data_IF_015676441868
#
_entry.id   IF_015676441868
#
_cell.length_a   1.000
_cell.length_b   1.000
_cell.length_c   1.000
_cell.angle_alpha   90.00
_cell.angle_beta   90.00
_cell.angle_gamma   90.00
#
_symmetry.space_group_name_H-M   'P 1'
#
loop_
_entity.id
_entity.type
_entity.pdbx_description
1 polymer ?
#
# COMPACT_ATOMS: atom_id res chain seq x y z
N UNK A 1 -28.61 -19.89 2.75
CA UNK A 1 -28.07 -21.21 3.68
C UNK A 1 -26.94 -22.27 2.57
N UNK A 2 -27.32 -21.86 1.19
CA UNK A 2 -26.14 -22.44 0.25
C UNK A 2 -25.12 -21.46 0.33
N UNK A 3 -25.17 -20.32 0.11
CA UNK A 3 -23.66 -19.41 0.17
C UNK A 3 -22.56 -19.83 1.14
N UNK A 4 -22.79 -19.87 2.62
CA UNK A 4 -22.40 -20.14 3.71
C UNK A 4 -21.41 -21.24 3.55
N UNK A 5 -22.01 -22.70 2.56
CA UNK A 5 -21.44 -24.25 2.42
C UNK A 5 -20.25 -23.68 1.34
N UNK A 6 -20.42 -22.49 0.34
CA UNK A 6 -19.94 -22.18 -1.09
C UNK A 6 -18.61 -21.33 -0.10
N UNK A 7 -19.54 -20.33 0.81
CA UNK A 7 -17.96 -19.79 1.24
C UNK A 7 -16.80 -20.67 2.01
N UNK A 8 -17.37 -21.36 2.69
CA UNK A 8 -16.64 -22.01 3.23
C UNK A 8 -15.38 -23.13 2.81
N UNK A 9 -16.46 -23.44 1.20
CA UNK A 9 -15.60 -24.04 0.34
C UNK A 9 -14.44 -22.87 -0.31
N UNK A 10 -15.02 -21.91 -0.79
CA UNK A 10 -13.99 -21.26 -1.42
C UNK A 10 -13.04 -20.56 -0.16
N UNK A 11 -13.33 -20.35 0.99
CA UNK A 11 -11.81 -20.07 2.29
C UNK A 11 -10.91 -21.44 2.42
N UNK A 12 -11.57 -22.62 1.96
CA UNK A 12 -10.67 -23.54 1.79
C UNK A 12 -9.86 -24.27 0.84
N UNK A 13 -10.66 -23.95 -0.74
CA UNK A 13 -10.21 -24.53 -2.03
C UNK A 13 -9.65 -23.71 -2.52
N UNK A 14 -9.40 -22.14 -2.46
CA UNK A 14 -9.51 -21.30 -3.54
C UNK A 14 -9.91 -20.82 -4.26
N UNK A 15 -10.91 -21.61 -4.65
CA UNK A 15 -12.11 -21.18 -5.62
C UNK A 15 -12.92 -19.80 -5.72
N UNK A 16 -13.12 -19.47 -6.67
CA UNK A 16 -14.34 -17.94 -6.90
C UNK A 16 -14.99 -18.06 -5.33
N UNK A 17 -15.28 -16.97 -5.01
CA UNK A 17 -16.30 -16.77 -4.23
C UNK A 17 -17.77 -16.54 -4.68
N UNK A 18 -18.67 -16.95 -4.28
CA UNK A 18 -20.40 -16.76 -4.18
C UNK A 18 -20.25 -15.23 -4.68
N UNK A 19 -21.21 -14.87 -5.65
CA UNK A 19 -21.59 -13.62 -5.70
C UNK A 19 -22.88 -12.69 -4.91
N UNK A 20 -21.63 -12.58 -3.86
CA UNK A 20 -22.73 -11.39 -2.73
C UNK A 20 -23.45 -10.34 -2.92
N UNK A 21 -23.01 -9.57 -3.94
CA UNK A 21 -23.16 -8.00 -4.18
C UNK A 21 -23.28 -6.99 -3.51
N UNK A 22 -23.22 -6.20 -3.52
CA UNK A 22 -22.61 -4.79 -3.10
C UNK A 22 -22.92 -4.49 -1.80
N UNK A 23 -24.12 -5.11 -1.53
CA UNK A 23 -24.74 -4.66 0.21
C UNK A 23 -23.62 -5.95 1.04
N UNK A 24 -22.85 -6.78 0.79
CA UNK A 24 -21.79 -7.62 1.19
C UNK A 24 -20.42 -6.98 1.93
N UNK A 25 -20.66 -5.56 1.05
CA UNK A 25 -19.07 -5.01 1.44
C UNK A 25 -19.64 -3.09 1.86
N UNK A 26 -19.15 -2.84 2.95
CA UNK A 26 -19.59 -1.84 3.42
C UNK A 26 -17.97 -0.61 3.23
N UNK A 27 -17.70 0.00 2.21
CA UNK A 27 -16.55 0.95 2.03
C UNK A 27 -16.34 1.74 3.28
N UNK A 28 -15.37 2.40 3.18
CA UNK A 28 -14.81 3.23 4.77
C UNK A 28 -15.36 4.67 4.58
N UNK A 29 -15.64 4.43 2.81
CA UNK A 29 -15.92 6.05 2.21
C UNK A 29 -17.75 6.62 2.73
N UNK A 30 -18.45 5.45 3.47
CA UNK A 30 -19.42 5.68 4.59
C UNK A 30 -19.34 6.19 5.64
N UNK A 31 -18.36 5.72 5.79
CA UNK A 31 -17.65 6.47 7.22
C UNK A 31 -17.26 8.07 6.98
N UNK A 32 -16.42 8.42 6.01
CA UNK A 32 -15.75 9.67 5.40
C UNK A 32 -17.35 10.46 5.15
N UNK A 33 -18.16 9.89 4.89
CA UNK A 33 -19.80 11.07 4.54
C UNK A 33 -19.34 11.96 5.90
N UNK A 34 -19.54 11.47 7.48
CA UNK A 34 -19.41 12.32 8.00
C UNK A 34 -18.23 12.62 8.93
N UNK A 35 -17.08 11.56 8.42
CA UNK A 35 -15.84 12.29 8.98
C UNK A 35 -14.86 11.96 8.04
N UNK A 36 -14.08 13.03 7.29
CA UNK A 36 -13.79 12.83 6.19
C UNK A 36 -12.52 11.85 6.74
N UNK A 37 -11.46 12.11 7.34
CA UNK A 37 -10.44 11.56 7.85
C UNK A 37 -10.42 11.55 9.38
N UNK A 38 -9.05 10.57 10.02
CA UNK A 38 -8.97 10.54 11.24
C UNK A 38 -7.64 11.26 11.44
N UNK A 39 -6.83 12.11 12.01
CA UNK A 39 -5.52 11.92 12.62
C UNK A 39 -4.89 10.63 13.35
N UNK A 40 -3.67 9.97 12.76
CA UNK A 40 -2.97 9.33 13.73
C UNK A 40 -2.50 9.31 14.77
N UNK A 41 -2.95 8.55 15.97
CA UNK A 41 -2.11 8.68 16.60
C UNK A 41 -1.52 7.22 16.80
N UNK A 42 -0.05 7.21 18.25
CA UNK A 42 0.81 6.31 18.14
C UNK A 42 0.18 5.08 18.28
N UNK A 43 -1.19 4.39 18.74
CA UNK A 43 -2.21 3.35 19.41
C UNK A 43 -2.35 2.53 17.78
N UNK A 44 -2.95 4.35 16.85
CA UNK A 44 -3.17 3.53 15.67
C UNK A 44 -2.48 2.66 14.58
N UNK A 45 -1.07 2.45 14.78
CA UNK A 45 -0.25 2.15 14.14
C UNK A 45 0.39 0.62 15.08
N UNK A 46 -0.22 -0.01 15.95
CA UNK A 46 0.30 -0.93 16.73
C UNK A 46 -0.26 -2.04 15.75
N UNK A 47 0.34 -3.44 15.95
CA UNK A 47 0.46 -4.29 15.47
C UNK A 47 -0.92 -4.83 15.77
N UNK A 48 -2.04 -5.65 14.82
CA UNK A 48 -3.16 -6.04 15.27
C UNK A 48 -3.13 -7.18 15.38
N UNK A 49 -2.53 -8.38 14.51
CA UNK A 49 -1.96 -9.73 15.01
C UNK A 49 -2.78 -10.69 14.67
N UNK A 50 -3.88 -10.62 13.67
CA UNK A 50 -5.11 -11.40 13.70
C UNK A 50 -4.88 -12.47 13.58
N UNK A 51 -5.58 -13.58 14.72
CA UNK A 51 -5.68 -14.80 14.43
C UNK A 51 -6.67 -15.34 13.70
N UNK A 52 -7.41 -14.61 12.47
CA UNK A 52 -7.83 -15.12 11.45
C UNK A 52 -6.45 -14.82 10.24
N UNK A 53 -7.30 -15.18 9.01
CA UNK A 53 -6.86 -15.18 7.30
C UNK A 53 -6.11 -14.09 7.88
N UNK A 54 -4.74 -13.24 7.37
CA UNK A 54 -4.94 -11.85 7.44
C UNK A 54 -3.78 -11.71 6.36
N UNK A 55 -3.00 -10.35 5.87
CA UNK A 55 -1.67 -9.86 5.06
C UNK A 55 -1.63 -8.60 6.31
N UNK A 56 -0.85 -8.13 6.84
CA UNK A 56 -0.86 -6.94 7.83
C UNK A 56 0.77 -6.93 7.24
N UNK A 57 0.87 -5.17 7.04
CA UNK A 57 1.93 -5.16 5.92
C UNK A 57 2.64 -3.15 7.16
N UNK A 58 3.94 -3.22 7.41
CA UNK A 58 4.50 -1.76 7.51
C UNK A 58 5.37 -1.72 6.35
N UNK A 59 5.18 -0.30 5.50
CA UNK A 59 5.77 -0.51 4.09
C UNK A 59 6.44 0.94 4.03
N UNK A 60 7.25 1.05 3.60
CA UNK A 60 8.55 2.65 3.57
C UNK A 60 8.79 2.09 2.51
N UNK A 61 8.12 3.51 1.65
CA UNK A 61 8.80 4.29 0.17
C UNK A 61 9.90 4.96 0.28
N UNK A 62 10.70 4.83 -0.23
CA UNK A 62 12.06 5.84 -0.45
C UNK A 62 12.22 6.50 -1.60
N UNK A 63 12.32 7.75 -1.88
CA UNK A 63 12.84 8.61 -2.63
C UNK A 63 14.44 9.66 -1.97
N UNK A 64 15.16 9.14 -1.91
CA UNK A 64 16.56 9.89 -1.83
C UNK A 64 17.15 11.05 -2.16
N UNK A 65 17.61 12.07 -1.75
CA UNK A 65 17.77 13.61 -2.63
C UNK A 65 18.86 13.30 -4.10
N UNK A 66 19.68 12.05 -3.79
CA UNK A 66 20.40 11.73 -4.79
C UNK A 66 19.71 11.17 -6.00
N UNK A 67 18.07 10.89 -6.01
CA UNK A 67 17.51 10.20 -6.99
C UNK A 67 17.10 8.72 -6.43
N UNK A 68 17.81 8.14 -5.88
CA UNK A 68 17.55 6.48 -5.90
C UNK A 68 16.10 6.45 -5.09
N UNK A 69 14.84 5.26 -5.73
CA UNK A 69 13.97 5.10 -5.78
C UNK A 69 13.98 3.37 -4.66
N UNK A 70 13.31 3.44 -3.73
CA UNK A 70 13.83 2.09 -3.06
C UNK A 70 11.91 1.76 -1.88
N UNK A 71 11.94 0.52 -1.75
CA UNK A 71 11.01 -0.04 -0.64
C UNK A 71 12.24 -0.83 0.19
N UNK A 72 11.27 -0.66 1.82
CA UNK A 72 11.37 -1.67 2.64
C UNK A 72 10.09 -1.87 3.76
N UNK A 73 9.88 -3.49 3.68
CA UNK A 73 8.68 -3.92 4.02
C UNK A 73 8.80 -4.91 5.20
N UNK A 74 8.21 -4.73 6.02
CA UNK A 74 7.30 -6.19 6.96
C UNK A 74 6.40 -6.43 6.41
N UNK A 75 6.00 -8.04 6.12
CA UNK A 75 4.88 -8.42 6.44
C UNK A 75 4.77 -9.39 7.24
N UNK A 76 4.12 -9.15 7.75
CA UNK A 76 3.65 -10.61 8.91
C UNK A 76 2.15 -10.87 8.48
N UNK A 77 1.90 -12.47 7.72
CA UNK A 77 0.79 -12.97 7.70
C UNK A 77 0.05 -14.05 8.30
N UNK A 78 -0.92 -14.12 8.78
CA UNK A 78 -1.76 -15.37 9.47
C UNK A 78 -2.45 -16.13 8.18
N UNK A 79 -1.44 -17.32 7.29
CA UNK A 79 -2.00 -18.03 6.74
C UNK A 79 -3.69 -19.21 7.12
N UNK A 80 -4.20 -18.64 6.62
CA UNK A 80 -5.51 -19.43 6.79
C UNK A 80 -6.03 -19.71 8.42
N UNK A 81 -5.62 -19.14 9.38
CA UNK A 81 -5.71 -18.90 10.79
C UNK A 81 -4.74 -20.16 11.59
N UNK A 82 -3.60 -20.67 10.44
CA UNK A 82 -3.17 -22.22 10.98
C UNK A 82 -1.68 -21.77 10.84
N UNK A 83 -0.73 -20.71 10.36
CA UNK A 83 0.08 -20.47 9.74
C UNK A 83 0.48 -19.29 9.87
N UNK A 84 1.82 -18.87 11.16
CA UNK A 84 1.93 -17.19 10.80
C UNK A 84 3.14 -17.64 10.66
N UNK A 85 3.65 -16.36 9.46
CA UNK A 85 4.81 -16.35 8.76
C UNK A 85 5.01 -14.59 8.61
N UNK A 86 6.15 -14.30 8.67
CA UNK A 86 6.97 -12.98 8.43
C UNK A 86 8.13 -12.82 7.28
N UNK A 87 7.85 -11.96 6.42
CA UNK A 87 9.13 -11.63 5.70
C UNK A 87 9.46 -9.94 5.42
N UNK A 88 10.84 -9.87 5.06
CA UNK A 88 11.46 -8.66 5.21
C UNK A 88 11.54 -8.44 3.74
N UNK A 89 11.19 -7.73 3.11
CA UNK A 89 11.32 -7.12 1.64
C UNK A 89 12.16 -5.59 1.60
N UNK A 90 12.76 -5.91 0.54
CA UNK A 90 13.73 -4.65 0.12
C UNK A 90 13.89 -5.06 -1.33
N UNK A 91 13.53 -3.52 -1.82
CA UNK A 91 13.67 -3.32 -3.23
C UNK A 91 14.62 -2.14 -3.87
N UNK A 92 15.32 -1.87 -4.62
CA UNK A 92 16.03 -0.90 -5.21
C UNK A 92 16.10 -0.92 -6.57
N UNK A 93 15.53 0.04 -6.73
CA UNK A 93 14.93 0.33 -8.31
C UNK A 93 16.06 1.41 -9.13
N UNK A 94 16.55 0.43 -9.90
CA UNK A 94 17.94 0.61 -10.86
C UNK A 94 17.60 1.92 -11.63
N UNK A 95 18.62 3.06 -11.75
CA UNK A 95 18.28 4.01 -12.65
C UNK A 95 18.09 4.06 -13.50
N UNK A 96 19.78 2.63 -13.90
CA UNK A 96 19.88 1.70 -15.52
C UNK A 96 19.02 0.79 -15.93
N UNK A 97 18.51 1.55 -17.09
CA UNK A 97 17.47 0.03 -17.79
C UNK A 97 18.02 -0.91 -18.07
N UNK A 98 19.49 -1.18 -18.14
CA UNK A 98 20.31 -1.99 -18.41
C UNK A 98 20.99 -2.78 -17.36
N UNK A 99 20.75 -2.27 -16.24
CA UNK A 99 20.81 -3.56 -14.57
C UNK A 99 19.86 -3.87 -14.13
N UNK A 100 19.36 -4.90 -13.47
CA UNK A 100 18.47 -5.66 -13.06
C UNK A 100 17.62 -4.41 -11.32
N UNK A 101 16.74 -4.28 -11.26
CA UNK A 101 16.75 -3.98 -9.34
C UNK A 101 17.24 -5.02 -8.63
N UNK A 102 17.61 -4.45 -7.48
CA UNK A 102 17.80 -5.03 -6.46
C UNK A 102 16.47 -5.26 -6.00
N UNK A 103 16.41 -7.05 -5.97
CA UNK A 103 14.93 -7.48 -4.55
C UNK A 103 15.33 -8.32 -3.78
N UNK A 104 14.96 -8.21 -2.38
CA UNK A 104 15.11 -9.08 -1.41
C UNK A 104 13.82 -9.40 -0.88
N UNK A 105 13.57 -11.14 -0.88
CA UNK A 105 12.09 -11.16 0.13
C UNK A 105 12.56 -12.58 0.83
N UNK A 106 12.95 -12.04 1.81
CA UNK A 106 13.63 -12.87 2.89
C UNK A 106 12.75 -13.37 3.94
N UNK A 107 12.56 -14.71 4.23
CA UNK A 107 11.34 -15.05 5.15
C UNK A 107 12.07 -14.23 6.85
N UNK A 108 11.46 -13.87 7.81
CA UNK A 108 11.65 -13.87 9.29
C UNK A 108 11.61 -14.76 10.07
N UNK A 109 12.45 -14.93 11.01
CA UNK A 109 12.53 -16.64 12.09
C UNK A 109 11.97 -15.58 13.38
N UNK A 110 11.59 -16.64 14.30
CA UNK A 110 11.56 -15.93 15.77
C UNK A 110 10.56 -14.77 16.25
N UNK A 111 10.21 -14.94 15.75
CA UNK A 111 9.14 -13.54 15.58
C UNK A 111 8.78 -12.65 16.97
N UNK A 112 8.61 -12.07 17.18
CA UNK A 112 8.31 -11.41 18.50
C UNK A 112 7.72 -9.54 18.36
N UNK A 113 7.18 -9.32 19.29
CA UNK A 113 6.67 -7.72 19.34
C UNK A 113 6.91 -7.22 20.91
N UNK A 114 7.04 -5.85 20.92
CA UNK A 114 6.90 -4.89 22.05
C UNK A 114 5.77 -5.24 22.66
N UNK A 115 5.77 -4.75 24.14
CA UNK A 115 4.54 -5.54 25.32
C UNK A 115 3.88 -4.97 25.04
N UNK A 116 3.75 -3.47 23.94
CA UNK A 116 2.28 -2.69 23.71
C UNK A 116 1.86 -3.07 22.02
N UNK A 117 2.75 -3.96 21.97
CA UNK A 117 2.76 -4.18 19.75
C UNK A 117 2.89 -3.26 19.46
N UNK A 118 4.02 -2.46 19.51
CA UNK A 118 4.55 -0.98 18.39
C UNK A 118 5.29 -1.62 17.93
N UNK A 119 6.45 -1.89 18.17
CA UNK A 119 7.02 -2.75 17.91
C UNK A 119 7.29 -4.03 17.14
N UNK A 120 8.17 -4.92 16.28
CA UNK A 120 8.22 -5.90 15.58
C UNK A 120 9.89 -6.31 15.49
N UNK A 121 10.00 -7.72 16.42
CA UNK A 121 11.42 -8.29 16.10
C UNK A 121 11.49 -9.95 15.63
N UNK A 122 12.30 -9.93 14.84
CA UNK A 122 13.09 -11.33 14.55
C UNK A 122 14.55 -11.41 15.05
N UNK A 123 15.05 -12.55 14.39
CA UNK A 123 16.55 -12.53 14.46
C UNK A 123 17.11 -11.72 14.13
N UNK A 124 16.86 -11.28 12.78
CA UNK A 124 17.84 -10.20 11.97
C UNK A 124 17.34 -9.01 11.66
N UNK A 125 15.80 -9.29 11.93
CA UNK A 125 15.39 -7.54 11.44
C UNK A 125 14.62 -7.13 13.00
N UNK A 126 14.83 -5.77 12.81
CA UNK A 126 13.96 -5.14 13.63
C UNK A 126 13.33 -3.94 12.96
N UNK A 127 11.71 -3.89 13.23
CA UNK A 127 11.63 -2.22 13.18
C UNK A 127 11.36 -2.20 14.15
N UNK A 128 11.32 -1.06 14.70
CA UNK A 128 11.22 -0.05 16.30
C UNK A 128 10.45 1.21 16.07
N UNK A 129 9.30 1.12 17.00
CA UNK A 129 8.19 2.53 16.78
C UNK A 129 8.88 2.96 17.99
N UNK A 130 8.94 4.83 17.98
CA UNK A 130 9.18 5.39 19.27
C UNK A 130 8.29 5.88 20.14
N UNK A 131 8.51 5.67 21.03
CA UNK A 131 7.57 6.23 22.55
C UNK A 131 6.67 7.34 22.16
N UNK A 132 7.58 7.95 21.55
CA UNK A 132 6.73 9.41 21.04
C UNK A 132 5.58 9.20 19.85
N UNK A 133 5.80 7.90 19.11
CA UNK A 133 4.86 7.96 18.00
C UNK A 133 5.32 8.90 16.82
N UNK A 134 6.85 9.45 16.72
CA UNK A 134 7.03 9.94 15.74
C UNK A 134 8.08 8.98 14.51
N UNK A 135 8.60 8.24 15.05
CA UNK A 135 9.63 7.67 13.89
C UNK A 135 9.55 6.16 14.31
N UNK A 136 9.96 5.56 13.34
CA UNK A 136 10.50 4.22 12.90
C UNK A 136 11.96 4.62 12.79
N UNK A 137 12.76 3.34 13.23
CA UNK A 137 13.95 2.87 12.55
C UNK A 137 13.85 1.48 12.05
N UNK A 138 14.45 1.06 10.77
CA UNK A 138 14.17 -0.39 10.27
C UNK A 138 16.17 -0.53 10.41
N UNK A 139 16.28 -1.86 11.54
CA UNK A 139 17.51 -2.44 11.39
C UNK A 139 16.95 -3.94 10.66
N UNK A 140 18.38 -4.13 9.65
CA UNK A 140 17.53 -5.33 8.89
C UNK A 140 18.75 -6.53 8.42
N UNK A 141 19.65 -7.29 8.59
CA UNK A 141 20.57 -7.54 8.35
C UNK A 141 20.09 -9.02 7.63
N UNK A 142 18.57 -9.44 7.49
CA UNK A 142 18.03 -10.73 7.09
C UNK A 142 18.70 -11.36 5.53
N UNK A 143 19.25 -10.43 4.93
CA UNK A 143 19.83 -10.90 3.76
C UNK A 143 20.91 -10.32 3.05
N UNK A 144 22.13 -10.88 3.19
CA UNK A 144 23.73 -10.37 2.78
C UNK A 144 23.85 -9.43 1.38
N UNK A 145 22.72 -9.53 0.76
CA UNK A 145 22.76 -8.93 -1.01
C UNK A 145 22.49 -7.08 -0.54
N UNK A 146 21.47 -7.04 0.82
CA UNK A 146 20.97 -5.89 1.32
C UNK A 146 20.74 -5.47 3.26
N UNK A 147 21.70 -4.92 3.39
CA UNK A 147 21.88 -4.57 4.81
C UNK A 147 21.40 -3.19 4.84
N UNK A 148 19.81 -3.18 6.01
CA UNK A 148 19.51 -1.55 5.70
C UNK A 148 19.53 -1.65 7.32
N UNK A 149 19.48 -0.34 7.71
CA UNK A 149 19.58 0.82 8.54
C UNK A 149 19.27 2.31 8.00
N UNK A 150 18.00 2.29 8.37
CA UNK A 150 17.20 3.21 8.37
C UNK A 150 16.15 3.78 9.57
N UNK A 151 16.56 5.47 9.64
CA UNK A 151 15.50 5.93 10.35
C UNK A 151 14.29 6.75 9.13
N UNK A 152 12.98 6.80 9.75
CA UNK A 152 11.54 7.22 9.36
C UNK A 152 11.14 8.33 10.11
N UNK A 153 11.59 9.51 10.04
CA UNK A 153 10.94 10.55 10.75
C UNK A 153 9.29 11.25 10.11
N UNK A 154 8.49 11.13 10.56
CA UNK A 154 7.26 12.08 10.48
C UNK A 154 7.57 13.25 9.94
N UNK A 155 7.22 14.13 8.90
CA UNK A 155 7.47 15.54 8.86
C UNK A 155 5.57 15.52 8.92
N UNK A 156 4.78 14.91 8.76
CA UNK A 156 3.04 15.92 8.36
C UNK A 156 2.32 14.82 9.46
N UNK A 157 1.42 15.31 9.76
CA UNK A 157 0.54 14.10 10.80
C UNK A 157 -0.26 13.16 9.51
N UNK A 158 -0.10 11.81 10.26
CA UNK A 158 -0.36 10.56 9.37
C UNK A 158 -2.60 10.57 9.44
N UNK A 159 -2.75 9.81 8.64
CA UNK A 159 -4.13 9.83 8.28
C UNK A 159 -4.73 8.39 7.87
N UNK A 160 -5.88 8.20 8.23
CA UNK A 160 -6.74 7.34 7.54
C UNK A 160 -8.10 8.00 7.15
N UNK A 161 -8.98 7.19 6.22
CA UNK A 161 -10.13 7.86 5.72
C UNK A 161 -11.05 7.56 6.76
N UNK A 162 -12.58 8.09 7.02
CA UNK A 162 -13.06 7.51 8.17
C UNK A 162 -12.81 7.86 9.66
N UNK A 163 -13.41 7.10 10.43
CA UNK A 163 -13.32 7.13 11.70
C UNK A 163 -12.11 6.03 11.66
N UNK A 164 -12.50 4.31 11.39
CA UNK A 164 -11.46 3.44 11.49
C UNK A 164 -10.65 3.08 10.53
N UNK A 165 -10.57 3.76 9.68
CA UNK A 165 -9.75 3.33 8.55
C UNK A 165 -10.60 1.72 7.80
N UNK A 166 -11.20 1.50 8.06
CA UNK A 166 -11.76 0.37 7.93
C UNK A 166 -12.65 -0.03 6.41
N UNK A 167 -12.87 -0.79 5.50
CA UNK A 167 -13.85 -1.13 4.75
C UNK A 167 -14.39 -2.24 5.31
N UNK A 168 -15.69 -2.80 5.28
CA UNK A 168 -15.26 -4.23 6.08
C UNK A 168 -16.34 -5.15 5.09
N UNK A 169 -16.28 -6.62 4.80
CA UNK A 169 -16.58 -7.71 3.79
C UNK A 169 -17.13 -8.75 5.14
N UNK A 170 -18.82 -8.71 3.76
CA UNK A 170 -19.40 -9.73 5.09
C UNK A 170 -21.05 -9.40 4.53
N UNK A 171 -22.07 -10.79 4.65
CA UNK A 171 -23.50 -9.96 4.73
C UNK A 171 -23.92 -9.78 5.97
N UNK A 172 -23.16 -9.63 6.73
CA UNK A 172 -23.73 -9.16 8.39
C UNK A 172 -22.18 -8.64 8.43
N UNK A 173 -22.86 -7.00 8.39
CA UNK A 173 -21.40 -6.29 8.48
C UNK A 173 -21.22 -5.57 10.26
N UNK A 174 -22.16 -6.31 10.89
CA UNK A 174 -22.09 -6.41 12.62
C UNK A 174 -20.76 -7.58 13.20
N UNK A 175 -20.92 -8.61 12.16
CA UNK A 175 -19.81 -9.77 12.33
C UNK A 175 -18.86 -9.88 11.12
N UNK A 176 -18.00 -8.78 10.67
CA UNK A 176 -17.63 -9.46 9.06
C UNK A 176 -16.75 -10.70 9.07
N UNK A 177 -16.87 -11.16 8.29
CA UNK A 177 -15.59 -12.12 7.56
C UNK A 177 -14.18 -11.75 7.68
N UNK A 178 -14.34 -10.35 6.64
CA UNK A 178 -13.00 -9.47 6.83
C UNK A 178 -12.99 -8.26 6.27
N UNK A 179 -11.60 -7.73 6.60
CA UNK A 179 -11.84 -5.85 6.70
C UNK A 179 -10.33 -6.05 5.80
N UNK A 180 -10.39 -4.22 5.33
CA UNK A 180 -9.10 -3.59 4.61
C UNK A 180 -8.97 -2.48 5.30
N UNK A 181 -7.93 -1.69 5.54
CA UNK A 181 -7.68 -0.53 5.94
C UNK A 181 -6.43 -0.13 5.58
N UNK A 182 -6.08 1.24 5.74
CA UNK A 182 -4.47 1.47 5.06
C UNK A 182 -4.84 3.13 5.70
N UNK A 183 -3.02 3.52 6.45
CA UNK A 183 -3.02 4.16 7.45
C UNK A 183 -1.73 4.92 6.62
N UNK A 184 -1.76 6.10 6.62
CA UNK A 184 -0.51 6.70 5.82
C UNK A 184 0.33 7.86 6.88
N UNK A 185 1.25 7.57 6.46
CA UNK A 185 2.28 8.98 6.97
C UNK A 185 2.55 9.19 5.49
N UNK A 186 1.98 10.36 5.24
CA UNK A 186 2.34 10.94 3.50
C UNK A 186 3.51 11.54 3.50
N UNK A 187 3.91 12.27 4.44
CA UNK A 187 5.54 12.67 4.37
C UNK A 187 6.37 12.46 5.48
N UNK A 188 7.87 12.03 5.29
CA UNK A 188 8.42 11.35 6.04
C UNK A 188 10.08 12.00 5.31
N UNK A 189 10.74 12.13 6.76
CA UNK A 189 12.30 12.07 6.06
C UNK A 189 12.55 11.10 6.72
N UNK A 190 13.26 10.52 5.15
CA UNK A 190 14.15 9.81 5.83
C UNK A 190 15.51 9.70 5.98
N UNK A 191 16.56 9.20 6.85
CA UNK A 191 17.92 8.88 6.72
C UNK A 191 18.54 7.81 6.83
N UNK A 192 19.80 7.43 6.84
CA UNK A 192 20.52 6.14 6.61
C UNK A 192 20.41 5.67 5.47
N UNK A 193 21.27 3.99 5.55
CA UNK A 193 21.53 3.62 4.31
C UNK A 193 20.84 1.97 4.09
N UNK A 194 20.93 2.04 2.92
CA UNK A 194 21.19 0.30 2.53
C UNK A 194 22.56 -0.14 1.68
N UNK A 195 23.14 -0.87 2.47
CA UNK A 195 24.30 -1.29 1.91
C UNK A 195 23.88 -2.73 1.18
N UNK A 196 24.80 -2.48 0.23
CA UNK A 196 24.77 -3.51 -1.03
C UNK A 196 25.73 -4.25 -1.34
N UNK A 197 25.96 -4.89 -2.26
CA UNK A 197 27.86 -5.67 -2.50
C UNK A 197 28.66 -4.84 -3.64
N UNK A 198 27.23 -3.32 -4.02
CA UNK A 198 28.39 -2.01 -4.95
C UNK A 198 28.74 -1.44 -3.70
N UNK A 199 28.63 -1.35 -2.50
CA UNK A 199 28.55 -0.69 -1.47
C UNK A 199 26.84 0.05 -1.04
N UNK A 200 27.49 1.45 0.17
CA UNK A 200 26.58 1.65 0.55
C UNK A 200 25.54 3.05 0.10
N UNK A 201 24.21 2.69 0.00
CA UNK A 201 23.32 4.06 -1.02
C UNK A 201 22.75 4.57 0.51
N UNK A 202 22.95 5.88 0.44
CA UNK A 202 22.30 6.81 1.32
C UNK A 202 20.74 7.14 0.65
N UNK A 203 20.00 6.92 1.73
CA UNK A 203 18.45 7.50 1.51
C UNK A 203 18.13 8.19 2.18
N UNK A 204 19.06 9.09 2.72
CA UNK A 204 18.93 10.69 2.81
C UNK A 204 17.66 11.42 2.02
N UNK A 205 16.38 11.49 2.56
CA UNK A 205 15.33 12.19 1.43
C UNK A 205 14.11 12.05 2.27
N UNK A 206 13.21 12.04 1.07
CA UNK A 206 11.86 11.71 1.51
C UNK A 206 11.23 10.19 1.59
N UNK A 207 10.56 10.16 2.56
CA UNK A 207 9.43 9.06 2.80
C UNK A 207 7.91 8.55 2.42
N UNK A 208 7.09 7.78 2.50
CA UNK A 208 5.69 7.43 2.64
C UNK A 208 6.24 6.34 3.54
N UNK A 209 5.02 6.41 4.42
CA UNK A 209 4.83 5.09 5.06
C UNK A 209 3.71 4.34 5.09
N UNK A 210 3.00 3.22 5.20
CA UNK A 210 2.08 2.82 5.20
C UNK A 210 1.95 1.94 6.43
N UNK A 211 0.47 1.71 7.05
CA UNK A 211 0.59 0.16 7.83
C UNK A 211 -1.11 0.10 6.96
N UNK A 212 -0.96 -1.31 6.43
CA UNK A 212 -2.02 -1.90 5.83
C UNK A 212 -2.64 -3.38 6.75
N UNK A 213 -3.52 -3.53 6.45
CA UNK A 213 -4.36 -4.80 7.18
C UNK A 213 -5.45 -5.23 5.79
N UNK A 214 -5.00 -6.39 5.45
CA UNK A 214 -6.10 -6.63 4.89
C UNK A 214 -6.06 -8.59 5.48
N UNK A 215 -7.70 -8.94 5.69
CA UNK A 215 -7.90 -9.13 6.86
C UNK A 215 -8.76 -10.54 6.18
N UNK A 216 -8.43 -10.94 5.26
CA UNK A 216 -9.07 -11.50 4.03
C UNK A 216 -7.60 -12.55 3.25
N UNK A 217 -8.06 -13.90 2.32
CA UNK A 217 -7.43 -13.89 0.89
C UNK A 217 -7.36 -12.82 0.37
N UNK A 218 -6.01 -12.37 -0.38
CA UNK A 218 -5.97 -11.46 -1.56
C UNK A 218 -6.91 -11.25 -2.62
N UNK A 219 -6.88 -12.13 -3.38
CA UNK A 219 -7.92 -12.37 -4.69
C UNK A 219 -9.08 -12.24 -3.76
N UNK A 220 -9.82 -12.16 -2.74
CA UNK A 220 -11.19 -12.11 -2.71
C UNK A 220 -11.61 -10.80 -2.04
N UNK A 221 -10.60 -9.99 -1.90
CA UNK A 221 -10.24 -8.90 -1.21
C UNK A 221 -10.82 -7.80 -2.22
N UNK A 222 -9.81 -8.02 -3.34
CA UNK A 222 -9.74 -6.94 -4.34
C UNK A 222 -9.55 -7.57 -5.90
N UNK A 223 -9.91 -7.15 -6.87
CA UNK A 223 -9.35 -7.33 -7.93
C UNK A 223 -8.42 -7.12 -8.68
N UNK A 224 -8.38 -5.49 -8.92
CA UNK A 224 -7.09 -4.36 -9.33
C UNK A 224 -6.92 -3.11 -7.91
N UNK A 225 -6.26 -2.70 -8.36
CA UNK A 225 -5.32 -1.37 -7.37
C UNK A 225 -4.60 -0.40 -8.47
N UNK A 226 -4.98 0.86 -7.77
CA UNK A 226 -4.03 1.66 -8.16
C UNK A 226 -3.43 2.50 -7.37
N UNK A 227 -1.91 2.29 -7.67
CA UNK A 227 -1.57 2.90 -6.08
C UNK A 227 -0.56 4.63 -6.73
N UNK A 228 -0.28 5.93 -5.49
CA UNK A 228 -0.21 7.06 -5.76
C UNK A 228 1.06 7.34 -5.02
N UNK A 229 2.42 7.51 -4.92
CA UNK A 229 2.67 8.55 -3.92
C UNK A 229 4.04 9.40 -4.70
N UNK A 230 3.40 10.34 -4.75
CA UNK A 230 4.03 11.81 -5.03
C UNK A 230 4.60 12.36 -3.92
N UNK A 231 5.77 12.67 -4.03
CA UNK A 231 7.17 13.50 -3.53
C UNK A 231 7.36 14.85 -4.28
N UNK A 232 6.85 15.76 -3.56
CA UNK A 232 7.26 17.05 -3.95
C UNK A 232 8.18 18.13 -3.22
N UNK A 233 8.69 18.94 -3.54
CA UNK A 233 9.25 20.13 -3.14
C UNK A 233 8.28 20.52 -1.41
N UNK A 234 7.47 20.74 -2.09
CA UNK A 234 6.39 21.32 -0.54
C UNK A 234 5.40 20.27 -0.18
N UNK A 235 4.78 19.90 -1.57
CA UNK A 235 3.87 18.42 -1.29
C UNK A 235 3.97 17.49 -1.15
N UNK A 236 3.34 16.63 -0.58
CA UNK A 236 3.30 15.08 -0.82
C UNK A 236 1.85 14.96 -0.92
N UNK A 237 1.56 13.61 -2.31
CA UNK A 237 0.10 13.24 -2.33
C UNK A 237 0.18 11.49 -2.13
N UNK A 238 -0.77 10.95 -1.82
CA UNK A 238 -0.63 9.67 -1.40
C UNK A 238 -2.29 9.20 -1.96
N UNK A 239 -2.53 8.23 -2.96
CA UNK A 239 -3.36 7.39 -2.75
C UNK A 239 -3.77 6.43 -3.22
N UNK A 240 -4.55 5.27 -2.46
CA UNK A 240 -4.92 3.98 -2.60
C UNK A 240 -6.17 3.90 -2.91
N UNK A 241 -5.74 3.06 -4.32
CA UNK A 241 -8.05 2.69 -4.86
C UNK A 241 -7.57 1.32 -5.40
N UNK A 242 -9.04 0.20 -4.62
CA UNK A 242 -8.94 -0.65 -5.50
C UNK A 242 -10.26 -0.93 -5.50
N UNK A 243 -10.76 -2.11 -6.50
CA UNK A 243 -11.88 -2.38 -6.81
C UNK A 243 -12.14 -4.03 -6.50
N UNK A 244 -13.37 -3.77 -5.78
CA UNK A 244 -13.18 -5.53 -5.51
C UNK A 244 -13.54 -6.33 -6.49
N UNK A 245 -13.31 -7.72 -5.92
CA UNK A 245 -14.17 -8.86 -7.38
C UNK A 245 -15.55 -8.67 -7.64
N UNK A 246 -16.35 -9.28 -8.38
CA UNK A 246 -17.59 -9.25 -8.79
C UNK A 246 -18.23 -9.75 -7.67
N UNK A 247 -17.86 -10.61 -6.37
CA UNK A 247 -18.47 -11.37 -5.35
C UNK A 247 -19.17 -9.90 -4.32
N UNK A 248 -18.41 -9.10 -4.97
CA UNK A 248 -18.94 -7.77 -3.66
C UNK A 248 -19.47 -6.23 -4.43
N UNK A 249 -19.62 -6.90 -6.14
CA UNK A 249 -20.43 -6.14 -7.25
C UNK A 249 -19.79 -5.38 -7.39
N UNK A 250 -17.92 -5.36 -7.93
CA UNK A 250 -16.93 -4.76 -8.34
C UNK A 250 -17.02 -3.46 -7.74
N UNK A 251 -17.19 -3.12 -6.10
CA UNK A 251 -17.30 -2.07 -5.39
C UNK A 251 -15.97 -1.30 -5.54
N UNK A 252 -15.62 -0.02 -5.89
CA UNK A 252 -14.55 0.98 -5.85
C UNK A 252 -14.40 1.49 -4.34
N UNK A 253 -13.06 1.72 -3.82
CA UNK A 253 -12.69 2.18 -2.56
C UNK A 253 -11.42 2.90 -2.53
N UNK A 254 -11.42 3.75 -2.72
CA UNK A 254 -10.74 5.26 -2.42
C UNK A 254 -10.26 5.68 -1.06
N UNK A 255 -9.10 5.75 -0.98
CA UNK A 255 -8.12 6.35 -0.36
C UNK A 255 -7.59 7.26 -0.15
N UNK A 256 -6.96 8.71 0.20
CA UNK A 256 -5.73 9.60 -0.41
C UNK A 256 -5.90 10.64 0.17
N UNK A 257 -4.89 11.85 0.38
CA UNK A 257 -4.70 12.59 0.53
C UNK A 257 -3.80 13.81 0.34
N UNK A 258 -3.42 14.82 0.62
CA UNK A 258 -2.34 15.97 -0.29
C UNK A 258 -2.03 16.60 1.29
N UNK A 259 -0.94 16.59 1.14
CA UNK A 259 -0.24 17.41 2.98
C UNK A 259 1.47 18.17 2.43
N UNK A 260 1.18 18.90 3.32
CA UNK A 260 2.59 19.47 3.73
C UNK A 260 3.44 19.22 5.27
N UNK A 261 4.23 19.84 5.26
CA UNK A 261 5.31 19.77 5.96
C UNK A 261 4.44 20.49 7.47
N UNK A 262 3.15 21.69 7.68
CA UNK A 262 2.81 21.92 8.46
C UNK A 262 1.37 21.41 9.11
N UNK A 263 0.74 20.60 8.00
CA UNK A 263 -0.45 19.85 8.21
C UNK A 263 -0.98 19.19 6.67
N UNK A 264 -1.92 18.19 6.78
CA UNK A 264 -2.86 18.04 6.07
C UNK A 264 -3.41 19.19 5.38
N UNK A 265 -3.94 18.43 3.97
CA UNK A 265 -4.75 19.94 3.36
C UNK A 265 -6.20 19.13 3.27
N UNK A 266 -5.93 17.88 3.00
CA UNK A 266 -7.27 17.12 2.51
C UNK A 266 -6.38 15.96 2.90
N UNK A 267 -7.61 14.82 3.26
CA UNK A 267 -7.62 13.59 3.43
C UNK A 267 -8.63 12.71 3.15
N UNK A 268 -9.51 11.83 2.60
CA UNK A 268 -10.73 10.85 2.84
C UNK A 268 -10.73 10.35 1.61
N UNK A 269 -12.14 10.27 1.30
CA UNK A 269 -12.49 9.08 -0.12
C UNK A 269 -12.96 9.55 -1.41
N UNK A 270 -12.75 11.06 -1.62
CA UNK A 270 -13.53 11.80 -2.77
C UNK A 270 -11.93 11.95 -3.56
N UNK A 271 -11.42 10.71 -3.98
CA UNK A 271 -10.78 10.95 -5.05
C UNK A 271 -11.05 10.16 -6.59
N UNK A 272 -9.90 9.87 -7.13
CA UNK A 272 -10.38 9.44 -8.53
C UNK A 272 -8.66 8.91 -8.97
N UNK A 273 -8.82 7.39 -9.57
CA UNK A 273 -7.48 7.35 -10.30
C UNK A 273 -8.36 6.94 -11.82
N UNK A 274 -7.80 7.26 -12.82
CA UNK A 274 -7.90 6.78 -13.97
C UNK A 274 -7.08 6.08 -14.89
N UNK A 275 -6.60 5.40 -15.52
CA UNK A 275 -5.76 4.82 -16.77
C UNK A 275 -6.28 5.35 -17.78
N UNK A 276 -5.81 6.62 -18.72
CA UNK A 276 -6.51 7.14 -19.73
C UNK A 276 -6.43 6.63 -21.01
N UNK A 277 -4.73 6.11 -20.87
CA UNK A 277 -4.62 5.26 -22.00
C UNK A 277 -3.75 3.96 -21.20
N UNK A 278 -3.99 2.87 -22.22
CA UNK A 278 -3.18 1.77 -21.71
C UNK A 278 -2.80 0.70 -23.11
N UNK A 279 -1.66 -0.31 -23.09
CA UNK A 279 -1.67 -1.31 -24.05
C UNK A 279 -1.67 -2.42 -23.12
N UNK A 280 -2.21 -3.26 -24.60
CA UNK A 280 -2.16 -4.83 -24.25
C UNK A 280 -0.54 -5.06 -23.52
N UNK A 281 -0.28 -6.17 -22.59
CA UNK A 281 1.12 -6.47 -21.87
C UNK A 281 1.25 -8.41 -22.61
N UNK A 282 2.29 -8.03 -23.81
CA UNK A 282 2.10 -9.42 -24.67
C UNK A 282 3.01 -10.79 -24.12
N UNK A 283 2.70 -10.42 -22.73
CA UNK A 283 3.20 -11.66 -21.88
C UNK A 283 2.06 -12.35 -20.95
N UNK A 284 1.44 -10.81 -20.66
CA UNK A 284 0.25 -11.30 -19.26
C UNK A 284 -1.00 -11.40 -20.10
N UNK A 285 -1.52 -10.46 -21.01
CA UNK A 285 -2.36 -10.02 -21.72
C UNK A 285 -3.31 -8.70 -20.82
N UNK A 286 -2.71 -8.11 -19.84
CA UNK A 286 -3.32 -7.08 -18.64
C UNK A 286 -3.12 -5.84 -19.72
N UNK A 287 -3.69 -4.77 -19.14
CA UNK A 287 -3.85 -3.58 -19.94
C UNK A 287 -3.05 -2.76 -19.08
N UNK A 288 -1.47 -2.63 -19.36
CA UNK A 288 -0.93 -2.00 -18.98
C UNK A 288 -0.58 -0.10 -19.53
N UNK A 289 -1.03 0.48 -17.71
CA UNK A 289 -1.31 1.72 -17.95
C UNK A 289 -0.27 2.68 -18.64
N UNK A 290 -0.81 3.40 -19.51
CA UNK A 290 0.42 4.69 -20.22
C UNK A 290 0.28 5.76 -20.11
N UNK A 291 -0.87 6.03 -19.92
CA UNK A 291 -1.50 7.90 -19.20
C UNK A 291 -2.03 7.53 -18.07
N UNK A 292 -1.82 8.50 -17.09
CA UNK A 292 -3.07 8.00 -15.71
C UNK A 292 -3.47 9.78 -15.33
N UNK A 293 -4.83 9.59 -14.79
CA UNK A 293 -5.07 10.78 -14.03
C UNK A 293 -5.54 10.00 -12.48
N UNK A 294 -4.59 10.82 -11.73
CA UNK A 294 -4.70 10.57 -10.06
C UNK A 294 -5.09 12.49 -9.72
N UNK A 295 -6.76 12.45 -9.15
CA UNK A 295 -7.15 13.12 -9.06
C UNK A 295 -7.97 13.41 -7.23
N UNK A 296 -7.60 14.45 -6.70
CA UNK A 296 -7.75 14.77 -5.33
C UNK A 296 -8.69 15.64 -4.97
N UNK A 297 -9.71 15.36 -4.27
CA UNK A 297 -10.81 16.65 -3.98
C UNK A 297 -10.78 16.46 -2.54
N UNK A 298 -10.97 17.98 -2.32
CA UNK A 298 -11.70 17.95 -0.71
C UNK A 298 -11.92 19.59 -0.40
N UNK A 299 -11.83 19.93 0.97
CA UNK A 299 -11.91 21.08 1.63
C UNK A 299 -11.34 21.02 2.79
N UNK A 300 -10.58 22.16 2.75
CA UNK A 300 -9.56 22.76 3.93
C UNK A 300 -10.17 22.41 5.23
N UNK A 301 -9.44 22.33 6.51
CA UNK A 301 -9.95 22.69 7.51
C UNK A 301 -10.70 24.09 7.77
N UNK A 302 -10.05 24.89 7.16
CA UNK A 302 -10.69 26.57 6.95
C UNK A 302 -11.92 26.57 6.15
N UNK A 303 -12.27 25.54 5.10
CA UNK A 303 -13.55 25.56 4.54
C UNK A 303 -13.16 25.91 3.37
N UNK A 304 -12.27 25.76 2.91
CA UNK A 304 -11.80 26.02 1.04
C UNK A 304 -11.48 24.94 0.16
N UNK A 305 -12.14 25.04 -0.67
CA UNK A 305 -12.20 24.17 -1.98
C UNK A 305 -10.32 23.24 -2.39
N UNK A 306 -10.17 21.92 -2.48
CA UNK A 306 -9.11 21.61 -2.96
C UNK A 306 -9.37 21.01 -4.11
N UNK A 307 -8.23 21.50 -5.35
CA UNK A 307 -8.25 20.07 -5.84
C UNK A 307 -6.70 19.97 -6.15
N UNK A 308 -6.09 18.58 -6.57
CA UNK A 308 -5.10 18.55 -6.70
C UNK A 308 -4.91 17.42 -7.96
N UNK A 309 -3.80 17.20 -8.80
CA UNK A 309 -4.17 16.96 -10.35
C UNK A 309 -2.61 16.30 -10.32
N UNK A 310 -2.41 14.72 -11.00
CA UNK A 310 -1.65 14.42 -11.50
C UNK A 310 -1.98 13.73 -12.86
N UNK A 311 -1.83 14.70 -13.79
CA UNK A 311 -1.94 14.00 -15.45
C UNK A 311 -1.29 13.87 -16.31
N UNK A 312 -1.18 12.77 -17.07
CA UNK A 312 -0.05 12.98 -18.27
C UNK A 312 0.29 11.15 -18.33
N UNK A 313 1.44 11.19 -19.01
CA UNK A 313 2.51 10.12 -19.44
C UNK A 313 2.81 9.42 -18.44
N UNK A 314 2.85 8.20 -17.74
CA UNK A 314 3.83 7.33 -17.10
C UNK A 314 5.40 7.19 -17.15
N UNK A 315 5.43 7.44 -18.73
CA UNK A 315 6.45 7.04 -19.52
C UNK A 315 7.04 5.40 -19.50
N UNK A 316 8.15 5.05 -19.48
CA UNK A 316 8.53 3.58 -19.84
C UNK A 316 8.40 3.35 -18.06
N UNK A 317 7.73 1.83 -18.41
CA UNK A 317 7.45 0.86 -16.94
C UNK A 317 8.95 0.95 -16.18
N UNK A 318 8.73 1.20 -15.17
CA UNK A 318 10.10 0.79 -14.18
C UNK A 318 10.66 -0.89 -13.83
N UNK A 319 9.26 -0.88 -13.72
CA UNK A 319 9.22 -2.88 -13.13
C UNK A 319 7.81 -3.27 -13.50
N UNK A 320 7.75 -4.90 -13.79
CA UNK A 320 6.79 -5.71 -14.16
C UNK A 320 6.75 -6.59 -13.12
N UNK A 321 6.43 -6.72 -11.62
CA UNK A 321 6.32 -7.89 -11.07
C UNK A 321 5.19 -9.47 -11.50
N UNK A 322 5.62 -10.72 -11.45
CA UNK A 322 4.70 -11.65 -11.75
C UNK A 322 4.58 -12.00 -9.66
N UNK A 323 3.58 -11.50 -9.25
CA UNK A 323 3.42 -11.91 -8.11
C UNK A 323 3.71 -13.59 -7.59
N UNK A 324 2.51 -14.37 -8.56
CA UNK A 324 3.15 -15.62 -8.76
C UNK A 324 4.24 -16.18 -8.61
N UNK A 325 5.13 -15.82 -9.03
CA UNK A 325 6.53 -16.18 -9.05
C UNK A 325 7.14 -16.15 -7.80
N UNK A 326 6.80 -14.84 -6.78
CA UNK A 326 7.51 -14.13 -5.52
C UNK A 326 6.57 -14.93 -4.79
N UNK A 327 5.29 -16.08 -4.34
CA UNK A 327 4.70 -16.19 -3.66
C UNK A 327 5.46 -17.56 -2.98
N UNK A 328 6.00 -17.66 -1.90
CA UNK A 328 6.74 -18.75 -1.36
C UNK A 328 5.78 -20.29 -1.89
N UNK A 329 6.69 -21.12 -2.36
CA UNK A 329 5.81 -22.64 -2.68
C UNK A 329 4.86 -23.42 -1.80
N UNK A 330 4.89 -23.09 -0.54
CA UNK A 330 3.77 -23.80 -0.03
C UNK A 330 2.63 -22.52 -0.11
N UNK A 331 2.34 -21.91 -0.20
CA UNK A 331 1.41 -20.63 -0.39
C UNK A 331 0.33 -20.78 -1.57
N UNK A 332 2.12 -21.34 -2.88
CA UNK A 332 1.23 -21.67 -4.31
C UNK A 332 0.65 -22.86 -4.26
N UNK A 333 0.75 -23.79 -3.35
CA UNK A 333 -0.46 -24.98 -2.93
C UNK A 333 -1.61 -24.77 -2.30
N UNK A 334 -1.35 -23.97 -1.53
CA UNK A 334 -2.89 -23.60 -0.80
C UNK A 334 -4.03 -22.95 -1.65
N UNK A 335 -2.99 -21.66 -2.61
CA UNK A 335 -3.87 -20.87 -3.52
C UNK A 335 -4.04 -21.92 -4.82
N UNK A 336 -3.91 -23.11 -5.52
CA UNK A 336 -3.35 -23.53 -6.98
C UNK A 336 -5.35 -24.00 -6.75
N UNK A 337 -5.85 -23.84 -6.11
CA UNK A 337 -7.57 -24.03 -6.62
C UNK A 337 -8.03 -21.97 -7.22
N UNK A 338 -6.79 -21.36 -7.01
CA UNK A 338 -7.78 -19.94 -7.43
C UNK A 338 -7.59 -19.78 -8.95
N UNK A 339 -8.16 -21.23 -9.40
CA UNK A 339 -8.57 -20.77 -10.96
C UNK A 339 -9.08 -19.62 -11.64
N UNK A 340 -7.92 -18.85 -12.25
CA UNK A 340 -8.12 -17.61 -12.91
C UNK A 340 -7.47 -16.42 -12.28
N UNK A 341 -7.15 -16.54 -11.35
CA UNK A 341 -6.06 -15.41 -11.20
C UNK A 341 -4.62 -15.21 -11.57
N UNK A 342 -4.25 -13.96 -12.07
CA UNK A 342 -2.65 -14.00 -12.82
C UNK A 342 -2.53 -12.86 -12.40
N UNK A 343 -2.44 -12.56 -10.93
CA UNK A 343 -1.44 -11.21 -10.52
C UNK A 343 -0.36 -10.39 -10.92
N UNK A 344 -0.46 -9.32 -11.75
CA UNK A 344 0.60 -8.78 -12.25
C UNK A 344 0.61 -6.96 -10.95
N UNK A 345 1.92 -6.36 -10.96
CA UNK A 345 2.04 -4.75 -10.62
C UNK A 345 2.96 -4.66 -11.77
N UNK A 346 1.98 -3.66 -12.50
CA UNK A 346 2.64 -2.69 -13.41
C UNK A 346 3.83 -1.26 -12.38
N UNK A 347 4.92 -1.10 -11.88
CA UNK A 347 5.76 -0.27 -11.62
C UNK A 347 5.97 0.85 -12.33
N UNK A 348 5.80 2.00 -11.53
CA UNK A 348 6.36 3.53 -12.44
C UNK A 348 7.17 4.66 -11.93
N UNK A 349 8.14 4.96 -11.77
CA UNK A 349 9.15 5.90 -10.94
C UNK A 349 9.50 7.36 -11.82
N UNK A 350 8.54 8.15 -12.51
CA UNK A 350 8.24 8.90 -13.46
C UNK A 350 8.58 10.20 -12.35
N UNK A 351 9.41 11.48 -12.79
CA UNK A 351 8.89 13.12 -12.51
C UNK A 351 7.76 13.54 -13.10
N UNK A 352 7.22 13.71 -12.50
CA UNK A 352 5.62 14.49 -13.00
C UNK A 352 5.23 15.64 -12.09
N UNK A 353 4.04 16.48 -12.55
CA UNK A 353 3.92 17.65 -12.21
C UNK A 353 2.95 17.28 -11.36
N UNK A 354 2.64 17.64 -10.29
CA UNK A 354 1.60 17.76 -9.33
C UNK A 354 0.92 19.58 -9.53
N UNK A 355 -0.45 19.57 -10.03
CA UNK A 355 -1.28 20.77 -10.02
C UNK A 355 -2.07 20.99 -8.52
N UNK A 356 -1.59 21.94 -7.80
CA UNK A 356 -2.83 21.68 -6.30
C UNK A 356 -3.35 23.03 -6.54
N UNK A 357 -4.70 23.58 -6.85
CA UNK A 357 -5.77 24.87 -6.33
C UNK A 357 -6.05 24.73 -4.82
N UNK A 358 -6.34 25.30 -4.36
CA UNK A 358 -6.51 25.61 -2.98
C UNK A 358 -7.72 27.35 -2.77
N UNK A 359 -8.62 27.05 -3.23
CA UNK A 359 -9.83 28.17 -3.23
C UNK A 359 -9.26 29.15 -4.58
N UNK A 360 -8.84 30.23 -4.54
CA UNK A 360 -8.40 30.88 -6.11
C UNK A 360 -6.81 30.60 -6.54
N UNK A 361 -6.25 30.43 -5.39
CA UNK A 361 -4.43 29.97 -5.57
C UNK A 361 -4.33 29.00 -6.24
N UNK A 362 -3.31 28.72 -7.21
CA UNK A 362 -2.76 27.40 -8.25
C UNK A 362 -1.55 27.92 -8.15
N UNK A 363 -1.18 26.14 -6.97
CA UNK A 363 0.42 25.98 -7.26
C UNK A 363 0.59 24.78 -8.46
N UNK A 364 1.99 24.70 -9.04
CA UNK A 364 2.31 23.38 -9.61
C UNK A 364 3.83 23.32 -9.44
N UNK A 365 3.83 22.15 -8.63
CA UNK A 365 5.29 21.54 -8.91
C UNK A 365 5.82 20.16 -9.00
N UNK A 366 7.11 20.18 -10.10
CA UNK A 366 7.56 18.75 -10.27
C UNK A 366 8.13 17.95 -9.18
N UNK A 367 7.71 16.42 -8.61
CA UNK A 367 8.08 15.91 -7.93
C UNK A 367 8.63 14.23 -8.56
N UNK A 368 9.30 13.63 -7.40
CA UNK A 368 8.81 12.20 -7.91
C UNK A 368 7.72 11.70 -7.45
N UNK A 369 7.09 10.37 -8.68
CA UNK A 369 6.09 10.06 -8.10
C UNK A 369 6.35 8.15 -8.38
N UNK A 370 5.85 7.60 -7.44
CA UNK A 370 6.01 6.24 -7.52
C UNK A 370 4.63 5.37 -7.60
N UNK A 371 3.97 4.81 -8.45
CA UNK A 371 2.82 4.43 -8.97
C UNK A 371 3.04 2.88 -9.10
N UNK A 372 1.71 2.60 -8.55
CA UNK A 372 1.68 0.75 -9.20
C UNK A 372 -0.34 0.72 -9.50
N UNK A 373 -0.12 0.35 -10.36
CA UNK A 373 -1.41 -0.61 -11.14
C UNK A 373 -1.17 -1.75 -11.04
N UNK A 374 -1.97 -2.50 -10.11
CA UNK A 374 -2.24 -4.40 -9.85
C UNK A 374 -3.48 -4.57 -10.84
N UNK A 375 -3.22 -5.88 -11.20
CA UNK A 375 -4.21 -6.62 -11.44
C UNK A 375 -4.13 -7.97 -11.01
N UNK A 376 -4.96 -8.50 -10.41
CA UNK A 376 -5.18 -9.98 -9.58
C UNK A 376 -6.26 -10.79 -10.17
N UNK A 377 -7.17 -10.74 -10.58
CA UNK A 377 -8.47 -11.30 -11.32
C UNK A 377 -9.40 -10.27 -12.04
N UNK A 378 -9.84 -10.70 -13.31
CA UNK A 378 -10.86 -9.96 -13.98
C UNK A 378 -12.45 -9.43 -13.47
#
# INVERSE_FOLDING_TARGET
MFNWAKQQLANVAGTQEPIYGPSAIRSVAEEAKSTKYTELARDDLKWQRMDSTNVETETFYLTSDNGHVAMAQVIYSNVAGIRVTAQFNVKIFSSDPAKPHLWCSTPLNNISFSEDNASFYADDCALEFSEDGTYYTIKSHNDERAVVNLKITRQAPGFQAGKTGKTLFGTDLAHPWGSMRHAFWPRCAATGTITTKEGEIDFTGKALYIYAIQGMKPHHAAARWNFANFQGPTFSAVMMEFTTPPSYGETLVNVGGVVKSDGIIIAGCDNEAKHLQAKQDSENDWPEPSEVRFFWKGTTKDGKDVEAVIEGPLGERTDRVDVMAEVPGFVKKIVAGAAGTKPYIYQYAPKVTLKVKIGDEVTTEEGQLFSEATFIVE
#
